data_IF_379925849110
#
_entry.id   IF_379925849110
#
_cell.length_a   1.000
_cell.length_b   1.000
_cell.length_c   1.000
_cell.angle_alpha   90.00
_cell.angle_beta   90.00
_cell.angle_gamma   90.00
#
_symmetry.space_group_name_H-M   'P 1'
#
loop_
_entity.id
_entity.type
_entity.pdbx_description
1 polymer ?
#
# COMPACT_ATOMS: atom_id res chain seq x y z
N UNK A 1 -16.86 31.65 -6.19
CA UNK A 1 -15.44 31.81 -6.81
C UNK A 1 -14.89 30.64 -6.41
N UNK A 2 -15.37 30.23 -5.29
CA UNK A 2 -14.71 28.92 -4.46
C UNK A 2 -15.04 27.71 -4.99
N UNK A 3 -16.30 27.62 -5.68
CA UNK A 3 -16.69 26.33 -6.68
C UNK A 3 -15.66 26.04 -7.96
N UNK A 4 -14.68 26.78 -8.40
CA UNK A 4 -14.33 26.54 -9.65
C UNK A 4 -12.93 26.05 -9.35
N UNK A 5 -12.19 27.16 -8.25
CA UNK A 5 -11.26 26.83 -7.74
C UNK A 5 -11.32 25.07 -7.19
N UNK A 6 -12.09 24.82 -6.12
CA UNK A 6 -12.20 23.52 -5.43
C UNK A 6 -12.44 22.32 -6.43
N UNK A 7 -13.07 22.94 -7.89
CA UNK A 7 -13.42 21.71 -9.02
C UNK A 7 -12.09 21.41 -10.00
N UNK A 8 -11.35 22.46 -10.17
CA UNK A 8 -10.04 22.24 -10.38
C UNK A 8 -9.42 21.26 -9.78
N UNK A 9 -8.83 21.96 -8.47
CA UNK A 9 -8.05 21.39 -7.75
C UNK A 9 -8.83 19.51 -7.48
N UNK A 10 -9.72 19.75 -6.91
CA UNK A 10 -10.70 18.46 -6.72
C UNK A 10 -10.47 17.21 -7.52
N UNK A 11 -10.47 17.91 -9.09
CA UNK A 11 -10.76 16.82 -10.46
C UNK A 11 -9.35 16.85 -10.67
N UNK A 12 -7.75 17.26 -9.99
CA UNK A 12 -6.73 17.16 -10.07
C UNK A 12 -5.92 16.34 -9.09
N UNK A 13 -6.85 16.08 -8.23
CA UNK A 13 -6.61 15.31 -6.80
C UNK A 13 -6.95 13.74 -7.42
N UNK A 14 -5.86 13.20 -8.41
CA UNK A 14 -6.18 11.71 -9.00
C UNK A 14 -5.82 11.13 -7.64
N UNK A 15 -7.80 10.45 -7.45
CA UNK A 15 -7.51 9.35 -6.27
C UNK A 15 -7.01 8.03 -7.05
N UNK A 16 -6.85 7.63 -7.98
CA UNK A 16 -6.29 7.13 -8.68
C UNK A 16 -4.84 6.45 -8.22
N UNK A 17 -4.03 7.74 -8.10
CA UNK A 17 -2.58 7.85 -7.63
C UNK A 17 -2.63 7.86 -6.08
N UNK A 18 -3.47 8.39 -5.33
CA UNK A 18 -3.18 8.02 -3.72
C UNK A 18 -3.59 6.07 -3.90
N UNK A 19 -4.34 5.79 -4.71
CA UNK A 19 -4.63 4.51 -4.20
C UNK A 19 -3.39 3.75 -4.48
N UNK A 20 -2.97 4.20 -5.89
CA UNK A 20 -1.80 3.50 -6.36
C UNK A 20 -0.28 3.39 -5.62
N UNK A 21 -0.18 4.44 -4.74
CA UNK A 21 0.66 4.45 -3.92
C UNK A 21 0.48 3.83 -2.93
N UNK A 22 -0.44 3.98 -2.10
CA UNK A 22 -1.29 2.94 -1.24
C UNK A 22 -0.83 1.85 -1.58
N UNK A 23 -0.90 1.19 -2.89
CA UNK A 23 -0.85 -0.42 -2.67
C UNK A 23 0.75 -0.28 -3.10
N UNK A 24 1.28 0.33 -3.79
CA UNK A 24 2.63 0.21 -4.05
C UNK A 24 3.96 0.46 -2.58
N UNK A 25 3.13 1.45 -1.72
CA UNK A 25 3.71 0.99 -0.53
C UNK A 25 3.37 -0.29 0.23
N UNK A 26 2.44 -0.17 0.66
CA UNK A 26 1.55 -1.67 1.65
C UNK A 26 2.38 -2.88 1.05
N UNK A 27 2.73 -2.95 -0.21
CA UNK A 27 3.67 -3.73 -0.90
C UNK A 27 5.32 -4.31 -0.71
N UNK A 28 5.60 -2.15 -0.55
CA UNK A 28 6.95 -2.33 -0.27
C UNK A 28 7.57 -2.76 1.10
N UNK A 29 6.27 -2.15 2.16
CA UNK A 29 6.73 -2.26 3.55
C UNK A 29 6.39 -4.21 4.05
N UNK A 30 5.58 -4.89 3.50
CA UNK A 30 5.87 -6.12 3.08
C UNK A 30 6.64 -6.52 2.62
N UNK A 31 7.29 -6.49 1.83
CA UNK A 31 9.03 -7.01 1.05
C UNK A 31 9.66 -6.36 2.13
N UNK A 32 9.88 -5.29 2.78
CA UNK A 32 11.29 -4.70 3.82
C UNK A 32 10.75 -4.99 4.59
N UNK A 33 9.67 -5.80 5.09
CA UNK A 33 9.66 -6.51 6.58
C UNK A 33 10.44 -7.89 6.12
N UNK A 34 10.27 -8.65 5.27
CA UNK A 34 10.81 -9.99 4.64
C UNK A 34 12.50 -9.73 4.41
N UNK A 35 12.88 -8.75 4.19
CA UNK A 35 14.04 -7.99 3.87
C UNK A 35 14.67 -8.05 5.07
N UNK A 36 14.59 -7.52 5.61
CA UNK A 36 14.30 -6.90 7.21
C UNK A 36 14.97 -8.57 8.27
N UNK A 37 13.77 -9.14 7.85
CA UNK A 37 14.09 -10.78 8.55
C UNK A 37 14.94 -11.29 7.72
N UNK A 38 14.92 -11.67 6.88
CA UNK A 38 16.59 -12.47 6.41
C UNK A 38 18.27 -11.91 6.85
N UNK A 39 17.95 -10.35 7.28
CA UNK A 39 19.21 -9.48 7.40
C UNK A 39 19.03 -9.97 9.11
N UNK A 40 17.83 -9.96 9.69
CA UNK A 40 18.49 -9.97 11.28
C UNK A 40 18.57 -11.67 11.57
N UNK A 41 18.54 -12.14 10.75
CA UNK A 41 18.81 -13.86 11.10
C UNK A 41 19.94 -14.37 10.31
N UNK A 42 20.77 -13.15 9.69
CA UNK A 42 22.02 -13.95 8.96
C UNK A 42 22.90 -12.53 9.79
N UNK A 43 22.37 -11.91 11.06
CA UNK A 43 23.08 -10.46 11.70
C UNK A 43 24.14 -11.33 12.39
N UNK A 44 25.61 -11.08 12.62
CA UNK A 44 26.28 -12.05 13.33
C UNK A 44 26.44 -11.49 14.98
N UNK A 45 26.15 -10.38 14.93
CA UNK A 45 26.45 -9.42 16.49
C UNK A 45 24.91 -9.34 16.55
N UNK A 46 24.69 -9.07 18.26
CA UNK A 46 23.62 -9.32 18.78
C UNK A 46 22.72 -7.98 18.30
N UNK A 47 23.76 -6.76 19.11
CA UNK A 47 23.24 -5.12 18.66
C UNK A 47 22.94 -5.20 17.07
N UNK A 48 23.40 -5.65 15.72
CA UNK A 48 22.20 -5.27 14.71
C UNK A 48 21.26 -6.23 14.72
N UNK A 49 21.24 -7.28 15.24
CA UNK A 49 20.25 -8.43 14.90
C UNK A 49 19.05 -7.61 16.07
N UNK A 50 19.42 -6.98 17.27
CA UNK A 50 18.50 -5.63 17.79
C UNK A 50 17.70 -4.62 16.71
N UNK A 51 18.60 -4.15 16.31
CA UNK A 51 18.42 -2.98 15.49
C UNK A 51 17.48 -3.15 14.04
N UNK A 52 17.91 -4.08 13.52
CA UNK A 52 17.30 -5.02 12.45
C UNK A 52 15.60 -5.63 12.82
N UNK A 53 15.55 -6.86 13.48
CA UNK A 53 14.57 -7.06 14.59
C UNK A 53 13.56 -5.81 14.38
N UNK A 54 14.24 -4.87 15.38
CA UNK A 54 12.94 -3.42 15.60
C UNK A 54 12.82 -2.87 14.35
N UNK A 55 13.37 -3.22 12.79
CA UNK A 55 12.60 -2.73 11.30
C UNK A 55 11.30 -3.72 11.32
N UNK A 56 11.75 -4.88 11.21
CA UNK A 56 10.71 -5.88 10.96
C UNK A 56 9.65 -5.40 11.51
N UNK A 57 9.64 -5.11 13.29
CA UNK A 57 8.42 -4.65 13.83
C UNK A 57 7.84 -3.54 13.25
N UNK A 58 8.62 -2.30 12.72
CA UNK A 58 8.16 -1.29 12.08
C UNK A 58 7.65 -1.19 10.90
N UNK A 59 8.29 -2.31 9.78
CA UNK A 59 7.34 -2.36 8.86
C UNK A 59 6.29 -3.17 8.74
N UNK A 60 6.24 -4.91 9.59
CA UNK A 60 4.58 -4.83 9.74
C UNK A 60 3.46 -3.38 10.31
N UNK A 61 4.29 -2.58 11.32
CA UNK A 61 3.08 -1.85 11.85
C UNK A 61 2.88 -1.01 10.41
N UNK A 62 3.38 -0.66 9.45
CA UNK A 62 3.65 -0.12 8.18
C UNK A 62 2.62 -0.25 7.36
N UNK A 63 2.41 -2.19 7.51
CA UNK A 63 1.81 -2.59 6.04
C UNK A 63 0.59 -2.48 7.58
N UNK A 64 -0.11 -2.91 8.13
CA UNK A 64 -1.20 -2.64 8.55
C UNK A 64 -1.64 -1.64 8.42
N UNK A 65 -1.15 -0.50 9.09
CA UNK A 65 -1.48 0.62 8.76
C UNK A 65 -2.02 1.00 7.66
N UNK A 66 -1.37 0.86 6.34
CA UNK A 66 -1.50 1.28 5.12
C UNK A 66 -3.03 0.24 4.69
N UNK A 67 -2.74 -1.10 5.21
CA UNK A 67 -3.92 -1.60 4.99
C UNK A 67 -5.10 -1.35 5.60
N UNK A 68 -5.14 -1.24 6.68
CA UNK A 68 -6.55 -0.01 7.46
C UNK A 68 -6.91 1.10 6.15
N UNK A 69 -5.58 2.06 6.19
CA UNK A 69 -6.22 2.72 5.09
C UNK A 69 -6.76 3.16 4.06
N UNK A 70 -6.06 1.64 2.78
CA UNK A 70 -7.04 1.70 1.90
C UNK A 70 -8.63 0.60 1.80
N UNK A 71 -8.49 -0.19 3.32
CA UNK A 71 -9.72 -0.56 3.27
C UNK A 71 -10.90 0.20 3.73
N UNK A 72 -10.45 1.58 4.78
CA UNK A 72 -11.11 2.24 4.97
C UNK A 72 -11.44 4.02 4.47
N UNK A 73 -10.69 3.59 2.74
CA UNK A 73 -11.07 4.36 1.59
C UNK A 73 -11.77 3.22 0.69
N UNK A 74 -12.11 2.30 1.27
CA UNK A 74 -12.98 1.57 0.35
C UNK A 74 -12.07 1.10 -1.47
N UNK A 75 -10.98 1.07 -1.58
CA UNK A 75 -10.29 0.81 -2.22
C UNK A 75 -9.98 -0.49 -2.28
N UNK A 76 -9.84 -1.46 -0.79
CA UNK A 76 -9.29 -2.75 -1.09
C UNK A 76 -11.19 -3.44 -0.05
N UNK A 77 -11.06 -4.31 -0.42
CA UNK A 77 -12.23 -5.39 0.30
C UNK A 77 -11.73 -6.81 0.29
N UNK A 78 -11.02 -6.96 1.27
CA UNK A 78 -10.11 -8.37 1.47
C UNK A 78 -11.18 -9.63 1.84
N UNK A 79 -12.36 -9.13 2.31
CA UNK A 79 -13.35 -10.17 2.45
C UNK A 79 -14.16 -10.58 1.51
N UNK A 80 -14.30 -10.10 0.59
CA UNK A 80 -15.07 -10.08 -0.99
C UNK A 80 -14.58 -11.65 -1.24
N UNK A 81 -15.53 -12.40 -2.26
CA UNK A 81 -14.92 -13.88 -2.81
C UNK A 81 -13.96 -13.31 -3.47
N UNK A 82 -13.15 -13.85 -4.05
CA UNK A 82 -12.27 -14.41 -4.47
C UNK A 82 -12.67 -14.21 -5.71
N UNK A 83 -13.37 -14.31 -6.79
CA UNK A 83 -13.86 -14.27 -7.53
C UNK A 83 -13.87 -12.86 -7.93
N UNK A 84 -14.33 -12.28 -6.82
CA UNK A 84 -14.90 -10.89 -7.06
C UNK A 84 -13.73 -10.30 -6.70
N UNK A 85 -13.04 -10.22 -6.01
CA UNK A 85 -11.49 -9.41 -5.99
C UNK A 85 -11.03 -9.62 -7.09
N UNK A 86 -10.38 -10.73 -7.94
CA UNK A 86 -9.89 -10.92 -9.32
C UNK A 86 -10.87 -9.72 -10.09
N UNK A 87 -12.21 -9.72 -10.13
CA UNK A 87 -13.18 -9.01 -11.26
C UNK A 87 -12.33 -7.83 -10.96
N UNK A 88 -12.38 -7.53 -9.58
CA UNK A 88 -11.95 -5.75 -9.56
C UNK A 88 -10.77 -5.30 -9.68
N UNK A 89 -9.91 -6.19 -9.66
CA UNK A 89 -8.24 -6.11 -9.84
C UNK A 89 -8.56 -6.39 -11.53
N UNK A 90 -8.99 -7.06 -12.54
CA UNK A 90 -9.28 -6.90 -13.63
C UNK A 90 -9.57 -5.76 -14.15
N UNK A 91 -11.03 -5.06 -13.89
CA UNK A 91 -11.55 -3.64 -14.15
C UNK A 91 -10.76 -2.35 -13.44
N UNK A 92 -9.95 -2.91 -12.96
CA UNK A 92 -8.83 -1.31 -12.27
C UNK A 92 -7.56 -1.27 -12.93
N UNK A 93 -7.33 -2.48 -13.65
CA UNK A 93 -6.12 -2.92 -14.74
C UNK A 93 -6.64 -2.28 -16.14
N UNK A 94 -7.50 -2.37 -16.21
CA UNK A 94 -8.12 -1.93 -17.95
C UNK A 94 -8.30 -0.17 -17.51
N UNK A 95 -8.99 0.31 -16.71
CA UNK A 95 -8.91 1.36 -16.38
C UNK A 95 -7.98 2.40 -16.64
N UNK A 96 -7.29 2.05 -16.06
CA UNK A 96 -5.61 2.38 -16.19
C UNK A 96 -4.76 2.34 -17.13
N UNK A 97 -4.71 1.31 -18.32
CA UNK A 97 -4.56 0.64 -19.76
C UNK A 97 -5.71 1.50 -20.55
N UNK A 98 -6.50 1.92 -20.35
CA UNK A 98 -7.57 2.80 -21.11
C UNK A 98 -7.46 4.15 -20.78
N UNK A 99 -6.71 4.57 -20.05
CA UNK A 99 -6.39 6.07 -20.04
C UNK A 99 -5.61 6.62 -21.03
N UNK A 100 -4.79 5.83 -21.81
CA UNK A 100 -3.49 6.28 -22.46
C UNK A 100 -4.18 6.47 -23.86
#
# INVERSE_FOLDING_TARGET
MSDIISNIFGQATDSSADETLSYSAMASAAAGAGAYLAATLQATTPELRAILGGFVSQKVLEHDTITEYVMNKGWMNPYDDPSKQLESTFKQSNSMMGRH
#
